data_IF_408809431098
#
_entry.id   IF_408809431098
#
_cell.length_a   1.000
_cell.length_b   1.000
_cell.length_c   1.000
_cell.angle_alpha   90.00
_cell.angle_beta   90.00
_cell.angle_gamma   90.00
#
_symmetry.space_group_name_H-M   'P 1'
#
loop_
_entity.id
_entity.type
_entity.pdbx_description
1 polymer ?
#
# COMPACT_ATOMS: atom_id res chain seq x y z
N UNK A 1 -8.85 12.57 -8.21
CA UNK A 1 -9.74 13.61 -8.46
C UNK A 1 -10.72 13.09 -7.53
N UNK A 2 -11.07 14.33 -6.87
CA UNK A 2 -12.05 14.17 -5.54
C UNK A 2 -13.26 13.58 -6.48
N UNK A 3 -14.24 12.91 -5.99
CA UNK A 3 -15.56 12.70 -6.08
C UNK A 3 -16.50 12.69 -5.28
N UNK A 4 -17.71 13.01 -5.45
CA UNK A 4 -19.06 12.84 -4.65
C UNK A 4 -19.72 11.65 -4.77
N UNK A 5 -19.60 10.93 -3.87
CA UNK A 5 -19.97 9.67 -3.78
C UNK A 5 -21.97 9.60 -4.05
N UNK A 6 -22.33 8.87 -4.39
CA UNK A 6 -23.56 8.57 -5.04
C UNK A 6 -24.43 8.95 -3.30
N UNK A 7 -25.67 9.80 -3.44
CA UNK A 7 -26.42 10.31 -2.21
C UNK A 7 -25.74 11.65 -2.21
N UNK A 8 -24.83 12.55 -1.98
CA UNK A 8 -24.00 13.53 -2.16
C UNK A 8 -23.38 13.90 -3.44
N UNK A 9 -23.20 15.32 -2.77
CA UNK A 9 -23.08 16.23 -4.11
C UNK A 9 -22.23 17.52 -3.20
N UNK A 10 -21.27 18.06 -4.95
CA UNK A 10 -20.11 18.50 -4.25
C UNK A 10 -21.05 20.68 -3.05
N UNK A 11 -20.25 20.50 -2.16
CA UNK A 11 -20.74 21.46 -1.52
C UNK A 11 -20.62 23.09 -2.35
N UNK A 12 -19.72 23.22 -3.50
CA UNK A 12 -19.68 24.58 -4.03
C UNK A 12 -19.29 24.10 -5.39
N UNK A 13 -20.76 23.80 -5.94
CA UNK A 13 -20.66 23.25 -7.45
C UNK A 13 -19.60 24.02 -8.64
N UNK A 14 -19.62 25.48 -8.70
CA UNK A 14 -19.00 26.08 -9.35
C UNK A 14 -17.25 26.17 -9.35
N UNK A 15 -16.78 25.83 -7.89
CA UNK A 15 -15.31 25.72 -7.34
C UNK A 15 -15.05 24.34 -7.94
N UNK A 16 -15.80 23.35 -7.85
CA UNK A 16 -15.94 21.97 -8.54
C UNK A 16 -15.99 21.78 -9.43
N UNK A 17 -16.04 22.30 -10.67
CA UNK A 17 -16.65 22.86 -12.33
C UNK A 17 -14.79 23.40 -12.82
N UNK A 18 -14.36 23.82 -11.59
CA UNK A 18 -12.71 24.10 -11.81
C UNK A 18 -11.47 23.18 -11.24
N UNK A 19 -11.88 22.29 -10.85
CA UNK A 19 -11.48 21.04 -10.46
C UNK A 19 -10.11 21.21 -8.84
N UNK A 20 -11.54 22.45 -8.10
CA UNK A 20 -11.23 22.92 -6.93
C UNK A 20 -11.87 21.53 -6.03
N UNK A 21 -11.75 20.89 -4.91
CA UNK A 21 -12.34 19.55 -4.36
C UNK A 21 -12.34 20.28 -2.76
N UNK A 22 -11.63 21.54 -2.67
CA UNK A 22 -11.32 21.43 -1.13
C UNK A 22 -12.33 22.19 -0.02
N UNK A 23 -13.84 22.24 -0.70
CA UNK A 23 -15.29 22.39 -0.07
C UNK A 23 -16.03 21.03 0.36
N UNK A 24 -15.17 19.91 -0.32
CA UNK A 24 -16.19 18.43 0.44
C UNK A 24 -17.38 18.64 -0.30
N UNK A 25 -18.19 17.40 0.32
CA UNK A 25 -19.66 16.78 -0.57
C UNK A 25 -20.45 16.90 0.58
N UNK A 26 -21.75 17.05 0.29
CA UNK A 26 -22.61 17.17 1.01
C UNK A 26 -24.22 16.09 0.81
N UNK A 27 -24.91 16.02 2.01
CA UNK A 27 -25.63 14.95 1.21
C UNK A 27 -27.18 15.97 0.40
N UNK A 28 -27.30 14.98 -0.55
CA UNK A 28 -28.40 15.38 -1.11
C UNK A 28 -29.62 15.30 -0.89
N UNK A 29 -29.68 14.72 0.16
CA UNK A 29 -31.38 14.04 0.26
C UNK A 29 -30.61 14.01 1.82
N UNK A 30 -31.89 14.59 2.79
CA UNK A 30 -31.77 14.44 4.33
C UNK A 30 -32.34 12.70 4.78
N UNK A 31 -31.60 12.53 5.45
CA UNK A 31 -31.96 11.56 6.74
C UNK A 31 -33.54 11.30 7.39
N UNK A 32 -34.23 10.27 7.04
CA UNK A 32 -35.46 9.92 8.00
C UNK A 32 -35.42 9.29 9.16
N UNK A 33 -34.42 9.66 10.22
CA UNK A 33 -34.39 8.86 12.00
C UNK A 33 -36.11 8.53 11.82
N UNK A 34 -36.95 9.28 11.75
CA UNK A 34 -38.46 8.83 12.64
C UNK A 34 -39.21 7.66 11.96
N UNK A 35 -38.86 7.89 10.12
CA UNK A 35 -39.93 6.35 10.22
C UNK A 35 -38.47 5.29 9.55
N UNK A 36 -37.56 5.26 10.07
CA UNK A 36 -36.26 4.73 10.07
C UNK A 36 -35.89 4.09 8.36
N UNK A 37 -36.52 4.32 7.83
CA UNK A 37 -36.43 4.24 6.06
C UNK A 37 -35.07 4.55 5.27
N UNK A 38 -33.85 5.20 6.22
CA UNK A 38 -33.01 4.91 5.82
C UNK A 38 -32.16 3.58 5.27
N UNK A 39 -31.10 3.57 4.82
CA UNK A 39 -30.06 2.38 4.84
C UNK A 39 -28.94 2.54 4.53
N UNK A 40 -28.22 1.48 3.77
CA UNK A 40 -26.85 2.02 3.73
C UNK A 40 -26.25 1.46 2.76
N UNK A 41 -25.27 2.18 2.60
CA UNK A 41 -23.67 2.23 1.32
C UNK A 41 -23.03 1.35 1.42
N UNK A 42 -22.17 0.09 1.26
CA UNK A 42 -21.39 -0.53 1.36
C UNK A 42 -19.93 0.17 0.25
N UNK A 43 -19.36 0.57 1.11
CA UNK A 43 -17.85 1.11 0.42
C UNK A 43 -16.85 0.13 0.58
N UNK A 44 -16.35 -0.78 -0.09
CA UNK A 44 -15.39 -1.37 0.12
C UNK A 44 -14.02 -0.68 -0.20
N UNK A 45 -13.35 -1.30 0.86
CA UNK A 45 -11.50 -0.76 0.66
C UNK A 45 -11.56 0.85 0.92
N UNK A 46 -12.34 1.19 1.95
CA UNK A 46 -12.44 2.56 2.24
C UNK A 46 -11.74 3.01 3.42
N UNK A 47 -10.69 4.05 3.32
CA UNK A 47 -9.98 3.95 4.78
C UNK A 47 -11.08 5.22 5.46
N UNK A 48 -10.93 4.47 7.22
CA UNK A 48 -12.42 4.73 7.61
C UNK A 48 -12.11 6.59 7.76
N UNK A 49 -13.39 7.08 7.88
CA UNK A 49 -12.85 8.46 8.24
C UNK A 49 -12.52 8.98 9.91
N UNK A 50 -11.98 10.16 9.71
CA UNK A 50 -11.94 10.94 11.45
C UNK A 50 -12.39 10.23 12.46
N UNK A 51 -11.86 9.37 13.38
CA UNK A 51 -12.04 9.17 14.57
C UNK A 51 -11.83 9.91 15.80
N UNK A 52 -12.01 10.91 15.52
CA UNK A 52 -11.80 11.97 16.70
C UNK A 52 -13.54 12.04 17.41
N UNK A 53 -14.34 11.62 16.75
CA UNK A 53 -15.68 11.90 17.30
C UNK A 53 -17.01 10.67 17.07
N UNK A 54 -16.15 9.48 17.49
CA UNK A 54 -16.74 8.03 16.96
C UNK A 54 -17.26 7.68 18.46
N UNK A 55 -18.62 6.63 18.22
CA UNK A 55 -18.51 5.61 19.55
C UNK A 55 -18.50 4.47 19.03
N UNK A 56 -17.42 3.77 19.89
CA UNK A 56 -16.94 2.37 19.60
C UNK A 56 -17.65 1.16 20.61
N UNK A 57 -18.08 0.29 20.67
CA UNK A 57 -18.69 -0.86 21.28
C UNK A 57 -17.86 -2.46 20.66
N UNK A 58 -17.14 -2.82 21.42
CA UNK A 58 -16.38 -4.15 21.33
C UNK A 58 -16.94 -5.37 21.48
N UNK A 59 -18.34 -5.17 21.99
CA UNK A 59 -18.85 -6.42 22.41
C UNK A 59 -19.81 -6.53 21.29
N UNK A 60 -20.22 -5.87 20.30
CA UNK A 60 -21.03 -5.45 19.41
C UNK A 60 -20.91 -6.70 18.49
N UNK A 61 -21.66 -7.28 17.06
CA UNK A 61 -21.25 -7.54 16.12
C UNK A 61 -21.64 -6.61 15.22
N UNK A 62 -21.49 -7.12 13.46
CA UNK A 62 -22.05 -5.85 12.23
C UNK A 62 -23.61 -5.45 12.10
N UNK A 63 -23.87 -6.58 12.42
CA UNK A 63 -25.64 -6.57 12.39
C UNK A 63 -26.23 -5.97 13.92
N UNK A 64 -25.70 -5.86 14.72
CA UNK A 64 -26.01 -5.08 15.64
C UNK A 64 -25.36 -3.87 15.85
N UNK A 65 -24.35 -3.57 15.34
CA UNK A 65 -23.51 -1.89 14.86
C UNK A 65 -24.69 -1.39 14.13
N UNK A 66 -25.31 -2.16 12.65
CA UNK A 66 -26.38 -1.56 11.59
C UNK A 66 -27.46 -1.21 12.42
N UNK A 67 -27.73 -2.11 13.72
CA UNK A 67 -29.03 -1.84 13.98
C UNK A 67 -28.84 -0.55 15.12
N UNK A 68 -27.83 -0.39 15.82
CA UNK A 68 -27.68 0.53 16.89
C UNK A 68 -27.69 2.02 16.00
N UNK A 69 -26.76 1.65 14.77
CA UNK A 69 -26.32 2.85 13.67
C UNK A 69 -28.35 3.53 13.67
N UNK A 70 -29.11 2.71 13.37
CA UNK A 70 -30.57 2.99 12.52
C UNK A 70 -31.29 3.57 13.98
N UNK A 71 -30.86 3.36 15.27
CA UNK A 71 -31.86 3.47 15.83
C UNK A 71 -31.00 5.03 16.47
N UNK A 72 -29.80 5.35 16.27
CA UNK A 72 -29.47 7.06 16.47
C UNK A 72 -29.44 7.62 15.06
N UNK A 73 -30.33 9.04 15.27
CA UNK A 73 -30.90 9.82 14.45
C UNK A 73 -28.98 10.50 13.99
N UNK A 74 -28.34 10.93 15.14
CA UNK A 74 -27.01 11.19 14.66
C UNK A 74 -25.88 10.06 13.76
N UNK A 75 -26.28 9.04 13.86
CA UNK A 75 -25.11 8.35 13.34
C UNK A 75 -25.33 8.76 11.84
N UNK A 76 -24.04 8.45 11.02
CA UNK A 76 -23.91 9.01 9.37
C UNK A 76 -23.44 7.97 8.75
N UNK A 77 -22.60 6.90 9.64
CA UNK A 77 -22.15 5.57 9.32
C UNK A 77 -21.72 4.61 10.10
N UNK A 78 -20.83 3.11 9.75
CA UNK A 78 -20.23 2.37 10.57
C UNK A 78 -19.69 1.50 10.36
N UNK A 79 -18.71 0.85 10.61
CA UNK A 79 -17.32 -0.38 10.46
C UNK A 79 -17.58 -0.97 11.23
N UNK A 80 -16.43 -2.19 11.09
CA UNK A 80 -16.04 -2.87 12.34
C UNK A 80 -15.10 -2.40 12.68
N UNK A 81 -15.15 -2.64 13.94
CA UNK A 81 -13.78 -2.05 14.65
C UNK A 81 -12.38 -2.92 15.17
N UNK A 82 -12.61 -4.24 14.56
CA UNK A 82 -11.72 -4.83 14.41
C UNK A 82 -12.03 -6.11 13.21
N UNK A 83 -11.18 -6.04 11.96
CA UNK A 83 -11.54 -6.75 10.89
C UNK A 83 -11.00 -8.08 10.90
N UNK A 84 -9.69 -8.45 12.09
CA UNK A 84 -9.78 -10.04 11.78
C UNK A 84 -10.70 -10.69 12.50
N UNK A 85 -10.95 -12.26 12.12
CA UNK A 85 -11.72 -13.39 12.66
C UNK A 85 -13.07 -13.24 12.61
N UNK A 86 -13.66 -12.71 11.31
CA UNK A 86 -14.15 -12.53 10.96
C UNK A 86 -15.18 -11.45 11.48
N UNK A 87 -14.58 -10.16 12.03
CA UNK A 87 -14.83 -8.89 12.23
C UNK A 87 -15.44 -9.12 13.28
N UNK A 88 -15.34 -8.13 14.54
CA UNK A 88 -15.71 -8.17 15.74
C UNK A 88 -15.75 -6.43 16.50
N UNK A 89 -16.27 -6.37 17.04
CA UNK A 89 -16.96 -4.57 17.63
C UNK A 89 -16.98 -3.81 16.28
N UNK A 90 -17.97 -2.26 16.89
CA UNK A 90 -18.41 -1.79 16.00
C UNK A 90 -18.06 0.06 16.40
N UNK A 91 -17.17 0.73 15.11
CA UNK A 91 -17.34 1.75 15.44
C UNK A 91 -18.37 2.73 14.55
N UNK A 92 -19.04 3.30 15.43
CA UNK A 92 -20.40 4.65 14.23
C UNK A 92 -19.71 5.82 14.62
N UNK A 93 -19.96 6.78 13.36
CA UNK A 93 -19.83 7.74 13.60
C UNK A 93 -20.85 8.30 13.45
N UNK A 94 -21.19 9.44 14.64
CA UNK A 94 -21.92 10.29 15.13
C UNK A 94 -22.29 11.91 14.58
N UNK A 95 -20.72 12.13 13.94
CA UNK A 95 -21.11 13.49 13.42
C UNK A 95 -20.41 13.81 11.76
N UNK A 96 -20.10 14.34 10.69
CA UNK A 96 -20.30 14.31 9.31
C UNK A 96 -18.93 13.25 9.21
N UNK A 97 -18.86 12.96 7.81
CA UNK A 97 -17.45 11.79 7.44
C UNK A 97 -16.91 12.68 6.75
N UNK A 98 -15.23 12.60 7.51
CA UNK A 98 -14.53 13.52 7.08
C UNK A 98 -13.15 12.77 6.59
N UNK A 99 -12.07 13.05 5.52
CA UNK A 99 -11.05 12.45 5.48
C UNK A 99 -11.01 11.26 5.01
N UNK A 100 -12.25 10.57 4.75
CA UNK A 100 -12.58 9.13 4.09
C UNK A 100 -12.24 9.18 2.58
N UNK A 101 -11.63 8.03 2.08
CA UNK A 101 -11.65 7.71 0.38
C UNK A 101 -11.41 6.44 -0.22
N UNK A 102 -11.43 5.97 -1.32
CA UNK A 102 -11.22 4.93 -1.74
C UNK A 102 -10.27 4.41 -2.27
N UNK A 103 -9.03 3.15 -1.55
CA UNK A 103 -8.13 3.11 -2.52
C UNK A 103 -8.09 1.65 -3.14
N UNK A 104 -7.90 1.15 -4.01
CA UNK A 104 -8.04 0.45 -4.85
C UNK A 104 -6.86 -0.77 -4.22
N UNK A 105 -7.80 -2.04 -3.51
CA UNK A 105 -6.66 -3.12 -2.71
C UNK A 105 -6.30 -2.80 -1.48
N UNK A 106 -7.08 -1.70 -0.97
CA UNK A 106 -7.01 -1.09 0.26
C UNK A 106 -8.32 -0.43 1.53
N UNK A 107 -8.19 -1.33 2.55
CA UNK A 107 -8.84 -0.71 3.26
C UNK A 107 -9.93 -1.23 4.26
N UNK A 108 -11.14 -0.64 4.69
CA UNK A 108 -12.33 -1.88 5.48
C UNK A 108 -13.55 -1.07 4.97
N UNK A 109 -13.82 -2.16 5.27
CA UNK A 109 -15.81 -2.09 4.56
C UNK A 109 -16.56 -0.89 5.63
N UNK A 110 -16.92 -0.14 5.08
CA UNK A 110 -17.41 1.22 5.55
C UNK A 110 -18.69 1.53 5.06
N UNK A 111 -19.96 1.29 6.00
CA UNK A 111 -20.91 1.49 5.76
C UNK A 111 -21.64 2.84 5.43
N UNK A 112 -21.90 3.44 4.76
CA UNK A 112 -22.53 4.89 4.73
C UNK A 112 -24.07 4.77 4.89
N UNK A 113 -24.69 5.65 6.04
CA UNK A 113 -26.15 6.08 6.08
C UNK A 113 -26.26 6.56 4.78
N UNK A 114 -27.43 6.25 4.03
CA UNK A 114 -27.97 7.20 3.10
C UNK A 114 -30.00 7.13 3.27
N UNK A 115 -30.09 8.09 2.86
CA UNK A 115 -31.93 8.28 2.38
C UNK A 115 -32.88 7.18 1.71
N UNK A 116 -33.61 6.68 1.66
CA UNK A 116 -33.94 5.82 1.23
C UNK A 116 -34.05 5.76 -0.33
N UNK A 117 -34.76 7.30 -0.63
CA UNK A 117 -34.60 7.39 -2.01
C UNK A 117 -33.22 7.53 -3.15
N UNK A 118 -32.30 7.70 -2.27
CA UNK A 118 -30.75 7.40 -2.65
C UNK A 118 -30.21 6.11 -2.68
N UNK A 119 -31.05 5.26 -2.05
CA UNK A 119 -30.70 3.67 -2.39
C UNK A 119 -31.67 3.08 -3.26
N UNK A 120 -32.67 3.67 -3.53
CA UNK A 120 -33.43 3.37 -4.70
C UNK A 120 -32.74 3.45 -6.52
N UNK A 121 -31.83 4.44 -6.21
CA UNK A 121 -31.47 5.14 -7.57
C UNK A 121 -30.23 3.73 -8.07
N UNK A 122 -29.71 2.91 -6.85
CA UNK A 122 -28.87 1.67 -7.00
C UNK A 122 -29.69 0.70 -7.72
N UNK A 123 -30.52 0.32 -6.95
CA UNK A 123 -31.21 -0.93 -7.52
C UNK A 123 -31.66 -0.57 -8.76
N UNK A 124 -32.17 0.25 -9.36
CA UNK A 124 -32.60 0.96 -10.46
C UNK A 124 -31.69 0.63 -11.92
N UNK A 125 -30.14 -0.26 -11.42
CA UNK A 125 -29.28 -0.52 -12.35
C UNK A 125 -29.17 -2.11 -12.96
N UNK A 126 -29.76 -2.33 -11.75
CA UNK A 126 -29.96 -4.32 -11.46
C UNK A 126 -30.89 -4.97 -11.98
N UNK A 127 -32.20 -4.96 -12.42
CA UNK A 127 -33.09 -5.83 -12.80
C UNK A 127 -32.87 -6.35 -14.18
N UNK A 128 -32.59 -7.78 -13.78
CA UNK A 128 -32.18 -8.74 -14.93
C UNK A 128 -33.54 -8.88 -15.04
N UNK A 129 -33.92 -9.57 -16.45
CA UNK A 129 -34.66 -9.60 -17.54
C UNK A 129 -35.36 -10.77 -16.35
N UNK A 130 -36.63 -11.20 -16.15
CA UNK A 130 -37.39 -12.16 -15.75
C UNK A 130 -38.18 -12.57 -17.20
N UNK A 131 -37.12 -13.94 -17.52
CA UNK A 131 -37.77 -15.02 -18.51
C UNK A 131 -38.81 -16.12 -18.08
N UNK A 132 -39.64 -15.33 -18.43
CA UNK A 132 -40.93 -16.42 -18.77
C UNK A 132 -40.87 -18.13 -18.97
N UNK A 133 -41.03 -18.59 -18.07
CA UNK A 133 -41.23 -19.97 -18.76
C UNK A 133 -43.01 -20.68 -18.45
N UNK A 134 -43.36 -20.86 -19.68
CA UNK A 134 -44.11 -22.77 -20.10
C UNK A 134 -43.26 -23.03 -21.13
N UNK A 135 -44.17 -24.64 -21.20
CA UNK A 135 -43.37 -25.25 -21.23
C UNK A 135 -43.39 -26.62 -22.55
N UNK A 136 -43.04 -27.56 -22.62
CA UNK A 136 -43.16 -28.77 -23.79
C UNK A 136 -42.21 -29.43 -24.32
N UNK A 137 -41.31 -30.46 -23.77
CA UNK A 137 -41.54 -31.77 -23.36
C UNK A 137 -40.55 -32.27 -25.05
N UNK A 138 -39.95 -33.78 -24.50
CA UNK A 138 -39.33 -34.69 -25.74
C UNK A 138 -38.08 -34.08 -26.25
N UNK A 139 -37.08 -34.17 -26.16
CA UNK A 139 -35.63 -34.44 -27.01
C UNK A 139 -34.34 -34.53 -26.14
N UNK A 140 -34.80 -35.19 -24.59
CA UNK A 140 -33.54 -35.38 -23.57
C UNK A 140 -32.45 -36.24 -23.40
N UNK A 141 -32.89 -37.08 -24.57
CA UNK A 141 -32.11 -38.30 -24.86
C UNK A 141 -31.00 -38.75 -25.74
N UNK A 142 -31.10 -37.70 -26.48
CA UNK A 142 -30.33 -37.49 -27.80
C UNK A 142 -29.47 -36.37 -27.74
N UNK A 143 -29.45 -35.20 -26.70
CA UNK A 143 -28.67 -34.29 -26.32
C UNK A 143 -27.77 -35.03 -25.00
N UNK A 144 -27.67 -35.97 -24.34
CA UNK A 144 -26.87 -36.12 -23.22
C UNK A 144 -25.74 -37.57 -24.01
N UNK A 145 -26.38 -38.12 -24.78
CA UNK A 145 -25.52 -38.98 -25.46
C UNK A 145 -24.50 -38.29 -26.62
N UNK A 146 -25.02 -36.70 -27.32
CA UNK A 146 -24.09 -35.88 -28.03
C UNK A 146 -23.16 -35.28 -27.17
N UNK A 147 -23.49 -34.73 -25.49
CA UNK A 147 -22.87 -34.44 -24.51
C UNK A 147 -21.68 -35.33 -24.46
N UNK A 148 -22.17 -36.67 -23.94
CA UNK A 148 -20.79 -37.38 -23.41
C UNK A 148 -20.08 -37.71 -24.46
N UNK A 149 -20.44 -37.56 -25.90
CA UNK A 149 -19.50 -38.27 -26.89
C UNK A 149 -18.28 -36.95 -27.18
N UNK A 150 -19.09 -35.70 -26.94
CA UNK A 150 -18.50 -34.19 -27.13
C UNK A 150 -17.35 -34.18 -26.23
N UNK A 151 -17.73 -34.80 -24.67
CA UNK A 151 -16.90 -34.92 -23.40
C UNK A 151 -15.56 -36.00 -23.59
N UNK A 152 -16.05 -37.13 -24.02
CA UNK A 152 -15.02 -38.26 -24.39
C UNK A 152 -13.97 -37.67 -25.29
N UNK A 153 -14.12 -36.87 -26.66
CA UNK A 153 -13.45 -36.36 -27.70
C UNK A 153 -13.00 -35.20 -27.05
N UNK A 154 -13.67 -34.19 -26.37
CA UNK A 154 -12.32 -33.09 -25.24
C UNK A 154 -11.53 -33.98 -24.81
N UNK A 155 -11.84 -34.80 -23.87
CA UNK A 155 -10.81 -35.59 -22.61
C UNK A 155 -9.84 -36.23 -23.71
N UNK A 156 -10.37 -36.66 -24.62
CA UNK A 156 -9.21 -37.33 -25.81
C UNK A 156 -8.48 -36.29 -26.75
N UNK A 157 -9.11 -35.05 -26.67
CA UNK A 157 -8.16 -34.00 -27.45
C UNK A 157 -7.39 -33.55 -26.32
N UNK A 158 -7.45 -33.38 -25.18
CA UNK A 158 -6.75 -32.73 -23.68
C UNK A 158 -5.54 -33.81 -23.73
N UNK A 159 -5.94 -35.10 -23.57
CA UNK A 159 -4.77 -36.65 -23.17
C UNK A 159 -3.72 -36.20 -24.33
N UNK A 160 -4.26 -35.95 -25.69
CA UNK A 160 -3.48 -36.11 -26.93
C UNK A 160 -2.61 -34.98 -26.99
N UNK A 161 -3.24 -33.75 -26.07
CA UNK A 161 -2.22 -32.32 -26.29
C UNK A 161 -1.01 -31.91 -24.81
N UNK A 162 -1.61 -32.86 -23.88
CA UNK A 162 -0.96 -33.09 -22.62
C UNK A 162 0.20 -33.79 -23.32
N UNK A 163 0.75 -34.39 -24.70
CA UNK A 163 1.70 -35.38 -24.57
C UNK A 163 2.56 -34.14 -25.99
N UNK A 164 2.05 -33.10 -26.25
CA UNK A 164 2.65 -31.99 -26.96
C UNK A 164 2.91 -30.44 -26.66
N UNK A 165 3.67 -30.15 -25.52
CA UNK A 165 3.55 -28.59 -25.61
C UNK A 165 2.83 -28.40 -23.98
N UNK A 166 4.16 -27.86 -23.18
CA UNK A 166 3.98 -27.24 -22.27
C UNK A 166 4.75 -26.12 -22.00
N UNK A 167 3.18 -25.09 -22.43
CA UNK A 167 3.37 -23.27 -22.66
C UNK A 167 2.17 -23.13 -21.65
N UNK A 168 2.55 -22.82 -20.78
CA UNK A 168 1.66 -22.44 -19.44
C UNK A 168 1.84 -20.49 -19.37
N UNK A 169 0.83 -19.73 -19.64
CA UNK A 169 0.87 -18.29 -19.86
C UNK A 169 1.02 -17.62 -18.58
N UNK A 170 2.40 -16.84 -18.43
CA UNK A 170 2.81 -15.69 -17.76
C UNK A 170 1.71 -14.36 -17.56
N UNK A 171 1.26 -14.48 -16.34
CA UNK A 171 -0.09 -13.42 -16.69
C UNK A 171 0.72 -12.25 -15.48
N UNK A 172 1.68 -11.49 -16.61
CA UNK A 172 1.79 -10.03 -16.40
C UNK A 172 0.42 -9.40 -16.19
N UNK A 173 -0.16 -9.00 -15.61
CA UNK A 173 -1.55 -8.11 -15.33
C UNK A 173 -0.91 -6.78 -15.90
N UNK A 174 -0.77 -6.27 -17.56
CA UNK A 174 -0.88 -4.89 -17.53
C UNK A 174 -2.33 -4.38 -17.89
N UNK A 175 -3.29 -4.27 -16.80
CA UNK A 175 -4.34 -2.87 -16.94
C UNK A 175 -3.33 -2.00 -18.08
N UNK A 176 -4.18 -2.26 -19.21
CA UNK A 176 -4.65 -1.11 -19.88
C UNK A 176 -5.54 -0.75 -19.81
N UNK A 177 -6.10 -0.13 -19.59
CA UNK A 177 -7.17 0.73 -18.84
C UNK A 177 -6.44 2.30 -19.72
N UNK A 178 -6.66 2.72 -20.67
CA UNK A 178 -6.65 4.24 -21.36
C UNK A 178 -7.52 5.27 -21.10
N UNK A 179 -6.37 5.87 -19.54
CA UNK A 179 -6.74 7.03 -19.51
C UNK A 179 -5.10 8.02 -19.20
N UNK A 180 -4.73 8.33 -19.27
CA UNK A 180 -3.74 8.93 -19.19
C UNK A 180 -4.10 9.90 -17.80
N UNK A 181 -4.08 9.42 -16.97
CA UNK A 181 -3.27 10.28 -15.61
C UNK A 181 -1.94 9.51 -15.14
N UNK A 182 -0.47 10.82 -14.68
CA UNK A 182 0.76 10.07 -14.44
C UNK A 182 0.37 10.28 -12.84
N UNK A 183 -0.11 9.16 -12.29
CA UNK A 183 0.43 8.66 -11.20
C UNK A 183 1.41 7.39 -11.12
N UNK A 184 2.43 7.10 -11.04
CA UNK A 184 3.04 6.16 -10.58
C UNK A 184 2.61 4.74 -10.34
N UNK A 185 1.71 3.89 -10.75
CA UNK A 185 0.70 2.87 -10.00
C UNK A 185 1.75 1.44 -9.82
N UNK A 186 2.55 1.73 -8.77
CA UNK A 186 3.82 0.07 -8.57
C UNK A 186 2.68 -0.53 -8.43
N UNK A 187 3.70 -1.61 -9.35
CA UNK A 187 2.96 -3.15 -9.74
C UNK A 187 2.83 -3.98 -8.53
N UNK A 188 2.00 -4.83 -8.19
CA UNK A 188 1.29 -5.33 -7.48
C UNK A 188 2.08 -6.90 -8.34
N UNK A 189 2.18 -7.68 -7.09
CA UNK A 189 3.55 -8.85 -7.09
C UNK A 189 2.47 -9.73 -6.57
N UNK A 190 2.03 -10.99 -7.14
CA UNK A 190 1.30 -12.04 -6.87
C UNK A 190 1.91 -12.65 -5.50
N UNK A 191 1.54 -13.42 -4.56
CA UNK A 191 2.01 -14.01 -3.71
C UNK A 191 2.93 -14.97 -3.85
N UNK A 192 2.09 -16.13 -4.95
CA UNK A 192 2.54 -17.11 -5.18
C UNK A 192 3.91 -16.62 -6.40
N UNK A 193 4.23 -15.71 -6.97
CA UNK A 193 5.20 -15.44 -7.78
C UNK A 193 6.19 -14.85 -6.99
N UNK A 194 6.39 -14.45 -5.74
CA UNK A 194 7.40 -13.75 -4.83
C UNK A 194 7.73 -14.80 -4.09
N UNK A 195 6.50 -16.14 -3.66
CA UNK A 195 8.01 -17.43 -3.01
C UNK A 195 8.17 -18.11 -4.44
N UNK A 196 7.95 -18.14 -5.71
CA UNK A 196 8.19 -19.13 -6.63
C UNK A 196 9.63 -18.45 -6.38
N UNK A 197 9.80 -17.12 -6.80
CA UNK A 197 10.99 -16.36 -6.84
C UNK A 197 11.85 -16.37 -5.49
N UNK A 198 11.48 -16.22 -4.86
CA UNK A 198 12.84 -16.64 -3.43
C UNK A 198 12.90 -18.09 -2.98
N UNK A 199 12.41 -19.02 -3.54
CA UNK A 199 12.14 -19.84 -3.62
C UNK A 199 11.83 -21.11 -2.28
N UNK A 200 10.56 -20.01 -1.96
CA UNK A 200 9.50 -19.99 -0.39
C UNK A 200 10.33 -19.74 0.57
N UNK A 201 11.03 -18.59 0.35
CA UNK A 201 11.76 -17.73 1.44
C UNK A 201 12.95 -18.73 2.18
N UNK A 202 13.71 -19.48 1.11
CA UNK A 202 14.70 -20.39 1.39
C UNK A 202 15.70 -19.88 2.21
N UNK A 203 16.55 -20.04 3.94
CA UNK A 203 17.08 -19.41 4.51
C UNK A 203 18.26 -18.95 3.55
N UNK A 204 18.79 -19.67 2.56
CA UNK A 204 20.12 -19.58 1.96
C UNK A 204 19.69 -18.13 0.88
N UNK A 205 18.55 -17.86 0.49
CA UNK A 205 18.59 -16.23 0.12
C UNK A 205 18.43 -14.94 0.94
N UNK A 206 18.37 -15.55 2.36
CA UNK A 206 18.25 -14.10 3.36
C UNK A 206 19.75 -13.39 2.93
N UNK A 207 19.54 -12.43 3.06
CA UNK A 207 20.44 -11.46 2.42
C UNK A 207 20.80 -10.48 3.72
N UNK A 208 19.77 -10.28 4.63
CA UNK A 208 19.79 -9.65 5.89
C UNK A 208 18.46 -9.55 7.02
N UNK A 209 18.66 -9.31 8.07
CA UNK A 209 17.85 -9.48 9.11
C UNK A 209 17.64 -8.18 9.66
N UNK A 210 16.53 -7.35 9.99
CA UNK A 210 17.00 -6.27 10.81
C UNK A 210 15.59 -6.32 12.04
N UNK A 211 15.00 -4.93 12.66
CA UNK A 211 14.26 -4.87 13.73
C UNK A 211 12.47 -4.56 12.45
N UNK A 212 12.80 -4.54 11.42
CA UNK A 212 11.44 -4.45 10.51
C UNK A 212 11.35 -6.27 9.58
N UNK A 213 12.02 -7.51 9.91
CA UNK A 213 11.85 -8.66 9.61
C UNK A 213 13.12 -9.17 8.11
N UNK A 214 12.93 -10.18 7.61
CA UNK A 214 13.85 -10.73 6.66
C UNK A 214 13.86 -10.03 5.33
N UNK A 215 14.89 -9.93 4.87
CA UNK A 215 15.13 -9.21 3.30
C UNK A 215 15.45 -10.28 2.74
N UNK A 216 14.87 -10.64 1.43
CA UNK A 216 15.17 -12.35 0.99
C UNK A 216 16.04 -11.85 -0.76
N UNK A 217 16.73 -12.46 -1.26
CA UNK A 217 17.31 -12.45 -2.83
C UNK A 217 15.89 -13.36 -3.69
N UNK A 218 15.49 -12.23 -4.62
CA UNK A 218 14.80 -13.53 -5.60
C UNK A 218 15.10 -13.38 -7.04
N UNK A 219 14.76 -14.13 -7.96
CA UNK A 219 14.41 -14.00 -9.18
C UNK A 219 13.39 -14.18 -9.73
N UNK A 220 12.73 -13.28 -10.68
CA UNK A 220 11.66 -13.28 -11.59
C UNK A 220 11.80 -14.42 -12.36
N UNK A 221 10.93 -14.87 -13.20
CA UNK A 221 10.85 -15.59 -14.22
C UNK A 221 11.90 -15.36 -15.57
N UNK A 222 11.51 -13.64 -15.55
CA UNK A 222 12.23 -13.19 -16.86
C UNK A 222 14.10 -12.90 -16.60
N UNK A 223 14.50 -13.44 -15.51
CA UNK A 223 15.63 -13.41 -14.89
C UNK A 223 16.36 -12.55 -13.93
N UNK A 224 15.45 -10.98 -13.50
CA UNK A 224 15.29 -10.11 -13.36
C UNK A 224 15.43 -10.07 -11.54
N UNK A 225 16.64 -9.87 -11.00
CA UNK A 225 16.95 -10.23 -9.79
C UNK A 225 16.16 -9.32 -8.82
N UNK A 226 15.83 -9.75 -7.51
CA UNK A 226 15.17 -8.56 -6.51
C UNK A 226 15.05 -8.71 -5.01
N UNK A 227 14.99 -7.55 -4.41
CA UNK A 227 15.27 -7.49 -3.18
C UNK A 227 13.59 -7.72 -2.53
N UNK A 228 13.40 -8.90 -1.82
CA UNK A 228 11.99 -8.65 -0.89
C UNK A 228 12.02 -9.16 0.47
N UNK A 229 11.97 -7.68 0.95
CA UNK A 229 11.74 -7.03 2.27
C UNK A 229 9.90 -7.63 2.78
N UNK A 230 10.31 -9.03 3.33
CA UNK A 230 9.15 -9.17 4.10
C UNK A 230 8.96 -8.83 5.62
N UNK A 231 8.17 -8.18 5.74
CA UNK A 231 7.95 -7.24 7.10
C UNK A 231 7.31 -8.14 8.34
N UNK A 232 7.41 -7.98 9.78
CA UNK A 232 7.15 -8.84 10.53
C UNK A 232 5.97 -8.79 10.90
N UNK A 233 5.26 -9.70 10.98
CA UNK A 233 3.76 -10.04 10.94
C UNK A 233 3.55 -9.47 12.99
N UNK A 234 4.29 -9.20 13.65
CA UNK A 234 3.76 -9.22 15.13
C UNK A 234 4.17 -7.41 15.59
N UNK A 235 4.74 -6.69 14.63
CA UNK A 235 4.40 -5.02 14.70
C UNK A 235 3.77 -3.98 14.09
N UNK A 236 3.03 -3.35 15.18
CA UNK A 236 1.82 -2.05 14.64
C UNK A 236 2.86 -1.12 13.65
N UNK A 237 4.61 -1.03 14.58
CA UNK A 237 5.45 -0.34 13.42
C UNK A 237 5.64 -1.01 12.06
N UNK A 238 5.79 -2.13 11.97
CA UNK A 238 5.61 -2.63 10.68
C UNK A 238 4.69 -2.17 9.57
N UNK A 239 3.37 -1.92 10.38
CA UNK A 239 2.64 -1.35 9.42
C UNK A 239 2.73 -0.37 9.08
N UNK A 240 2.87 0.63 9.81
CA UNK A 240 3.28 1.70 9.51
C UNK A 240 4.14 2.61 8.92
N UNK A 241 5.27 1.70 8.80
CA UNK A 241 6.39 1.27 8.30
C UNK A 241 6.45 1.03 6.64
N UNK A 242 5.56 -0.26 6.42
CA UNK A 242 5.06 -0.82 4.96
C UNK A 242 4.47 0.38 4.30
N UNK A 243 3.34 1.37 5.03
CA UNK A 243 2.65 2.17 4.70
C UNK A 243 3.65 3.50 3.99
N UNK A 244 4.32 4.02 5.30
CA UNK A 244 5.56 5.10 5.10
C UNK A 244 6.23 4.87 3.58
N UNK A 245 6.61 3.53 3.37
CA UNK A 245 7.96 3.34 2.46
C UNK A 245 7.12 3.15 1.35
N UNK A 246 5.83 2.73 1.62
CA UNK A 246 4.95 2.44 -0.07
C UNK A 246 4.27 3.66 -0.33
N UNK A 247 4.29 4.72 0.42
CA UNK A 247 3.56 6.00 -0.44
C UNK A 247 4.80 6.81 -0.61
N UNK A 248 5.61 6.57 -0.09
CA UNK A 248 6.97 7.62 -0.19
C UNK A 248 7.87 6.67 -1.16
N UNK A 249 8.26 6.23 -1.23
CA UNK A 249 9.16 5.47 -2.63
C UNK A 249 8.70 5.07 -3.74
N UNK A 250 7.52 4.84 -3.56
CA UNK A 250 6.56 4.65 -4.74
C UNK A 250 7.00 6.23 -5.81
N UNK A 251 6.96 6.95 -5.11
CA UNK A 251 6.98 8.38 -6.20
C UNK A 251 8.62 9.28 -6.11
N UNK A 252 9.08 8.52 -5.52
CA UNK A 252 10.63 8.90 -5.66
C UNK A 252 11.52 8.08 -6.64
N UNK A 253 12.29 8.56 -7.89
CA UNK A 253 13.07 8.06 -9.05
C UNK A 253 14.09 8.79 -8.52
N UNK A 254 14.95 8.42 -8.46
CA UNK A 254 16.49 9.47 -8.07
C UNK A 254 17.85 8.24 -8.63
N UNK A 255 18.92 8.37 -8.75
CA UNK A 255 20.29 7.42 -9.29
C UNK A 255 20.72 6.64 -7.77
N UNK A 256 20.48 7.83 -6.87
CA UNK A 256 20.87 7.76 -5.77
C UNK A 256 20.11 6.75 -4.67
N UNK A 257 18.75 6.77 -4.87
CA UNK A 257 17.99 5.98 -4.14
C UNK A 257 17.39 4.49 -4.63
N UNK A 258 17.01 3.51 -3.83
CA UNK A 258 16.87 2.19 -4.03
C UNK A 258 15.48 2.10 -4.65
N UNK A 259 15.27 1.96 -5.82
CA UNK A 259 14.12 1.59 -6.51
C UNK A 259 13.47 0.77 -5.90
N UNK A 260 11.91 1.19 -5.68
CA UNK A 260 11.07 0.37 -5.33
C UNK A 260 10.26 -0.64 -6.28
N UNK A 261 10.31 -1.95 -6.85
CA UNK A 261 9.61 -2.14 -7.64
C UNK A 261 8.69 -2.35 -7.69
N UNK A 262 7.83 -2.82 -6.13
CA UNK A 262 6.31 -3.36 -6.72
C UNK A 262 5.93 -3.63 -4.74
N UNK A 263 5.20 -4.39 -4.64
CA UNK A 263 4.98 -4.77 -3.64
C UNK A 263 3.82 -6.11 -3.78
N UNK A 264 3.57 -6.59 -2.18
CA UNK A 264 3.18 -7.94 -2.15
C UNK A 264 1.81 -8.23 -0.97
N UNK A 265 1.16 -8.64 -1.10
CA UNK A 265 -0.30 -8.18 0.03
C UNK A 265 -0.61 -10.04 0.16
N UNK A 266 -0.40 -10.33 1.00
CA UNK A 266 -1.16 -11.69 1.15
C UNK A 266 -1.92 -12.04 2.91
N UNK A 267 -2.93 -12.20 3.23
CA UNK A 267 -3.64 -12.39 4.85
C UNK A 267 -2.77 -11.09 5.35
N UNK A 268 -1.88 -11.56 6.41
CA UNK A 268 -1.53 -10.68 6.93
C UNK A 268 0.77 -10.07 6.15
N UNK A 269 0.60 -11.02 5.61
CA UNK A 269 1.92 -10.89 4.79
C UNK A 269 1.74 -9.40 4.30
N UNK A 270 3.00 -8.67 4.21
CA UNK A 270 3.71 -7.58 3.56
C UNK A 270 4.88 -7.89 3.01
N UNK A 271 4.84 -7.19 2.13
CA UNK A 271 6.22 -7.66 1.23
C UNK A 271 6.81 -6.12 0.23
N UNK A 272 7.80 -5.78 0.22
CA UNK A 272 8.60 -4.80 -0.49
C UNK A 272 9.51 -5.50 -1.36
N UNK A 273 9.08 -4.97 -3.07
CA UNK A 273 9.83 -5.43 -3.74
C UNK A 273 10.86 -4.30 -4.46
N UNK A 274 12.32 -4.51 -4.26
CA UNK A 274 12.93 -3.94 -4.68
C UNK A 274 14.23 -4.32 -5.69
N UNK A 275 14.70 -3.67 -6.46
CA UNK A 275 15.83 -3.68 -7.06
C UNK A 275 17.05 -4.32 -6.22
N UNK A 276 17.79 -5.83 -6.86
CA UNK A 276 18.96 -6.07 -6.36
C UNK A 276 19.83 -5.25 -5.98
N UNK A 277 20.71 -5.25 -4.65
CA UNK A 277 21.89 -4.66 -4.62
C UNK A 277 22.77 -5.38 -4.47
N UNK A 278 23.89 -5.90 -5.29
CA UNK A 278 24.77 -7.21 -5.32
C UNK A 278 25.88 -6.84 -4.44
N UNK A 279 26.28 -5.72 -3.98
CA UNK A 279 27.27 -4.79 -3.28
C UNK A 279 26.76 -5.01 -1.91
N UNK A 280 25.86 -5.58 -1.54
CA UNK A 280 25.07 -4.77 -0.19
C UNK A 280 25.63 -3.38 0.26
N UNK A 281 25.24 -3.66 1.95
CA UNK A 281 25.64 -2.01 2.49
C UNK A 281 27.04 -1.79 2.64
N UNK A 282 27.01 -0.71 2.57
CA UNK A 282 28.29 0.45 2.75
C UNK A 282 29.12 -0.31 4.39
N UNK A 283 28.29 -0.81 5.47
CA UNK A 283 28.85 -1.50 6.45
C UNK A 283 29.78 -2.41 6.44
N UNK A 284 29.05 -3.26 5.74
CA UNK A 284 29.67 -4.66 5.29
C UNK A 284 30.88 -4.27 4.49
N UNK A 285 31.53 -3.10 4.47
CA UNK A 285 32.92 -2.73 4.28
C UNK A 285 33.64 -1.90 5.22
N UNK A 286 32.76 -1.13 5.83
CA UNK A 286 33.31 -0.42 7.01
C UNK A 286 33.81 -1.22 7.59
N UNK A 287 32.95 -2.08 8.18
CA UNK A 287 33.53 -3.05 9.50
C UNK A 287 33.89 -4.24 9.35
N UNK A 288 34.40 -4.86 7.72
CA UNK A 288 34.48 -5.43 7.24
C UNK A 288 36.70 -5.37 7.08
N UNK A 289 37.51 -5.74 7.33
CA UNK A 289 38.68 -5.23 7.43
C UNK A 289 39.27 -6.24 6.10
N UNK A 290 38.69 -6.90 5.64
CA UNK A 290 39.36 -7.34 4.08
C UNK A 290 38.24 -6.71 2.91
N UNK A 291 37.30 -6.32 2.94
CA UNK A 291 36.78 -5.90 2.09
C UNK A 291 36.89 -4.12 2.43
N UNK A 292 37.18 -3.35 2.89
CA UNK A 292 37.53 -1.91 3.46
C UNK A 292 38.65 -1.38 2.38
N UNK A 293 39.40 -2.48 2.23
CA UNK A 293 40.63 -2.16 0.82
C UNK A 293 39.76 -1.99 -0.45
N UNK A 294 38.46 -2.29 -0.49
CA UNK A 294 37.53 -2.30 -1.78
C UNK A 294 37.11 -0.45 -1.75
N UNK A 295 37.32 -0.31 -1.29
CA UNK A 295 36.83 1.42 -0.23
C UNK A 295 38.22 1.95 -0.80
N UNK A 296 38.63 2.46 -1.58
CA UNK A 296 39.68 3.47 -1.68
C UNK A 296 38.96 4.80 -2.04
N UNK A 297 40.06 5.90 -1.99
CA UNK A 297 40.02 7.40 -1.74
C UNK A 297 38.35 7.51 -2.68
N UNK A 298 38.82 7.66 -3.64
CA UNK A 298 37.81 7.86 -4.61
C UNK A 298 36.59 7.26 -4.79
N UNK A 299 36.41 5.88 -4.54
CA UNK A 299 35.46 5.56 -4.42
C UNK A 299 34.15 6.04 -2.59
N UNK A 300 35.05 6.20 -1.91
CA UNK A 300 34.98 6.91 -0.77
C UNK A 300 34.36 8.30 -0.80
N UNK A 301 35.06 9.07 -1.60
CA UNK A 301 34.27 10.23 -2.33
C UNK A 301 32.95 9.62 -3.62
N UNK A 302 33.18 9.17 -4.11
CA UNK A 302 32.01 8.77 -5.41
C UNK A 302 30.78 8.76 -4.32
N UNK A 303 30.77 7.59 -3.35
CA UNK A 303 30.10 7.22 -2.33
C UNK A 303 29.52 8.59 -1.53
N UNK A 304 30.08 9.06 -0.73
CA UNK A 304 29.77 10.66 0.06
C UNK A 304 28.92 11.54 -1.09
N UNK A 305 29.10 11.87 -2.22
CA UNK A 305 28.91 12.58 -3.41
C UNK A 305 27.84 11.69 -3.98
N UNK A 306 27.54 10.71 -3.84
CA UNK A 306 26.15 9.99 -4.45
C UNK A 306 25.03 9.77 -3.66
N UNK A 307 25.54 10.19 -1.92
CA UNK A 307 24.66 10.20 -1.05
C UNK A 307 24.36 11.34 -0.95
N UNK A 308 25.23 12.64 -0.98
CA UNK A 308 25.00 13.84 -1.01
C UNK A 308 23.83 14.38 -1.77
N UNK A 309 24.17 13.81 -3.18
CA UNK A 309 22.85 14.29 -3.94
C UNK A 309 21.82 13.59 -4.12
N UNK A 310 21.69 12.46 -2.96
CA UNK A 310 20.48 11.73 -2.92
C UNK A 310 19.84 12.55 -2.23
N UNK A 311 20.40 12.66 -0.68
CA UNK A 311 19.57 13.85 -0.02
C UNK A 311 19.36 14.91 -0.31
N UNK A 312 20.34 15.73 -1.18
CA UNK A 312 19.41 17.18 -2.02
C UNK A 312 18.71 16.93 -2.48
N UNK A 313 17.91 15.75 -3.52
CA UNK A 313 16.89 14.99 -4.02
C UNK A 313 15.62 15.07 -3.10
N UNK A 314 16.04 14.50 -1.83
CA UNK A 314 14.96 14.42 -0.87
C UNK A 314 14.44 15.50 -0.13
N UNK A 315 15.20 16.68 -0.11
CA UNK A 315 14.99 17.80 0.56
C UNK A 315 14.12 18.59 -0.05
N UNK A 316 14.78 18.94 -1.37
CA UNK A 316 14.78 20.31 -2.00
C UNK A 316 14.11 19.79 -3.74
N UNK A 317 13.86 18.38 -4.31
CA UNK A 317 14.32 18.71 -5.91
C UNK A 317 13.04 17.65 -5.82
N UNK A 318 13.10 17.10 -4.91
CA UNK A 318 11.51 15.74 -4.67
C UNK A 318 10.45 16.66 -4.65
N UNK A 319 8.93 15.64 -5.37
CA UNK A 319 8.31 16.70 -4.86
C UNK A 319 7.39 17.57 -3.38
N UNK A 320 7.62 16.38 -2.83
CA UNK A 320 7.54 16.64 -1.52
C UNK A 320 8.94 16.71 -0.28
N UNK A 321 8.98 17.33 0.34
CA UNK A 321 10.30 17.27 1.05
C UNK A 321 10.58 16.26 2.16
N UNK A 322 11.07 15.54 1.90
CA UNK A 322 11.13 14.30 2.71
C UNK A 322 12.32 14.35 3.93
N UNK A 323 12.01 13.95 5.04
CA UNK A 323 13.02 13.96 5.73
C UNK A 323 13.38 12.26 5.82
N UNK A 324 14.95 11.74 6.06
CA UNK A 324 14.80 10.61 6.31
C UNK A 324 14.67 9.41 7.48
N UNK A 325 15.24 10.44 8.46
CA UNK A 325 15.44 9.93 9.57
C UNK A 325 15.96 8.86 10.19
N UNK A 326 16.30 7.98 9.37
CA UNK A 326 17.17 7.22 10.02
C UNK A 326 18.80 6.65 9.16
N UNK A 327 19.38 7.54 8.34
CA UNK A 327 20.05 7.39 7.27
C UNK A 327 21.22 7.22 8.29
N UNK A 328 22.23 5.83 7.41
CA UNK A 328 23.16 5.44 8.62
C UNK A 328 24.43 4.27 7.41
N UNK A 329 24.94 3.98 7.62
CA UNK A 329 26.20 3.16 6.98
C UNK A 329 25.14 1.67 6.42
N UNK A 330 24.29 1.34 7.13
CA UNK A 330 23.79 -0.05 6.77
C UNK A 330 22.61 0.30 6.16
N UNK A 331 21.94 1.67 5.56
CA UNK A 331 21.17 2.30 4.45
C UNK A 331 21.83 2.89 3.44
N UNK A 332 22.71 2.39 3.15
CA UNK A 332 23.69 2.97 2.26
C UNK A 332 23.89 1.67 1.56
N UNK A 333 23.10 0.98 0.10
CA UNK A 333 23.68 -0.16 -0.72
C UNK A 333 24.06 0.45 -1.63
N UNK A 334 24.89 -0.44 -2.38
CA UNK A 334 26.10 -0.38 -3.62
C UNK A 334 25.35 -1.24 -4.65
N UNK A 335 25.67 -0.33 -5.52
CA UNK A 335 25.01 -1.22 -6.43
C UNK A 335 26.16 -1.85 -7.03
N UNK A 336 26.37 -2.60 -8.86
CA UNK A 336 27.43 -3.61 -9.19
C UNK A 336 28.42 -2.67 -9.48
N UNK A 337 28.66 -1.18 -9.51
CA UNK A 337 29.40 -0.21 -10.25
C UNK A 337 29.91 0.14 -8.68
N UNK A 338 29.57 0.14 -7.48
CA UNK A 338 29.76 0.63 -6.56
C UNK A 338 29.27 2.06 -6.02
N UNK A 339 27.94 2.49 -7.05
CA UNK A 339 27.37 3.78 -6.43
C UNK A 339 26.19 3.06 -5.32
N UNK A 340 26.33 4.28 -4.73
CA UNK A 340 25.47 4.47 -3.70
C UNK A 340 24.25 4.79 -3.74
N UNK A 341 23.12 3.84 -3.13
CA UNK A 341 21.64 4.41 -3.42
C UNK A 341 21.22 4.15 -1.55
N UNK A 342 20.17 5.11 -1.59
CA UNK A 342 20.06 5.69 0.05
C UNK A 342 18.60 4.13 -0.05
N UNK A 343 18.58 3.65 1.00
CA UNK A 343 17.46 2.38 1.02
C UNK A 343 16.62 2.91 2.63
N UNK A 344 15.85 1.91 2.58
CA UNK A 344 14.97 2.13 4.08
C UNK A 344 13.84 3.02 4.30
N UNK A 345 13.02 3.62 3.90
CA UNK A 345 12.27 4.63 3.94
C UNK A 345 10.81 4.66 4.99
N UNK A 346 10.97 3.19 5.72
CA UNK A 346 10.26 3.12 6.55
C UNK A 346 9.99 4.09 7.75
N UNK A 347 11.08 4.58 8.21
CA UNK A 347 11.06 6.38 9.07
C UNK A 347 10.86 7.28 8.68
N UNK A 348 10.71 7.65 7.01
CA UNK A 348 10.91 9.20 6.35
C UNK A 348 9.17 9.08 6.70
N UNK A 349 9.76 10.45 6.73
CA UNK A 349 8.20 11.92 6.65
C UNK A 349 8.36 13.06 5.71
N UNK A 350 7.25 13.31 5.31
CA UNK A 350 6.60 14.38 4.79
C UNK A 350 7.16 15.54 5.60
N UNK A 351 7.74 16.45 5.43
CA UNK A 351 7.73 17.84 6.14
C UNK A 351 6.92 18.77 5.06
N UNK A 352 5.72 19.23 6.00
CA UNK A 352 4.88 20.04 5.18
C UNK A 352 5.76 21.81 4.50
N UNK A 353 5.31 22.09 3.67
CA UNK A 353 5.40 23.62 3.12
C UNK A 353 5.63 24.91 3.94
N UNK A 354 5.10 24.57 5.18
CA UNK A 354 6.02 26.14 6.28
C UNK A 354 7.30 26.08 6.58
N UNK A 355 7.74 26.82 6.08
CA UNK A 355 8.93 26.45 5.76
C UNK A 355 10.12 26.83 7.24
N UNK A 356 11.13 25.90 7.44
CA UNK A 356 12.48 25.75 8.06
C UNK A 356 11.74 25.49 9.83
N UNK A 357 10.53 25.35 10.09
CA UNK A 357 10.46 24.86 11.45
C UNK A 357 10.31 23.28 11.23
N UNK A 358 11.25 23.26 12.28
CA UNK A 358 11.33 21.61 12.96
C UNK A 358 10.27 20.84 13.61
N UNK A 359 9.75 19.79 12.91
CA UNK A 359 8.35 19.27 13.00
C UNK A 359 8.89 18.63 14.87
N UNK A 360 8.04 18.45 15.64
CA UNK A 360 7.91 17.49 16.90
C UNK A 360 7.55 16.47 16.77
N UNK A 361 8.01 15.51 16.87
CA UNK A 361 7.45 13.89 16.98
C UNK A 361 7.46 13.53 18.69
N UNK A 362 6.51 12.64 18.84
CA UNK A 362 6.48 12.02 20.48
C UNK A 362 7.44 10.67 20.32
N UNK A 363 7.37 9.56 19.41
CA UNK A 363 7.81 8.94 18.95
C UNK A 363 8.94 9.10 18.40
N UNK A 364 9.91 8.65 18.92
CA UNK A 364 11.57 9.17 18.33
C UNK A 364 12.08 7.66 18.34
N UNK A 365 12.42 7.70 16.95
CA UNK A 365 12.99 6.76 15.49
C UNK A 365 13.94 6.87 15.00
N UNK A 366 14.80 5.75 15.42
CA UNK A 366 16.40 5.83 14.66
C UNK A 366 17.21 5.05 15.27
N UNK A 367 18.95 5.56 14.76
CA UNK A 367 19.83 4.50 15.32
C UNK A 367 20.68 5.41 16.59
N UNK A 368 20.85 4.91 16.96
CA UNK A 368 21.77 5.89 18.34
C UNK A 368 23.34 5.66 17.48
N UNK A 369 23.91 6.94 17.75
CA UNK A 369 25.41 7.39 17.26
C UNK A 369 24.89 8.10 15.77
N UNK A 370 23.56 8.15 14.97
CA UNK A 370 23.45 8.96 14.21
C UNK A 370 22.32 9.78 13.91
N UNK A 371 21.62 9.92 14.96
CA UNK A 371 20.72 10.63 15.35
C UNK A 371 21.29 12.32 16.00
N UNK A 372 20.31 13.52 15.50
CA UNK A 372 21.25 14.87 16.25
C UNK A 372 20.53 15.01 17.49
N UNK A 373 21.22 15.52 17.89
CA UNK A 373 21.14 16.07 19.79
C UNK A 373 19.50 16.74 19.79
N UNK A 374 19.23 17.46 19.15
CA UNK A 374 17.89 18.10 19.33
C UNK A 374 16.35 16.74 18.60
N UNK A 375 17.04 16.02 18.25
CA UNK A 375 16.06 14.84 17.54
C UNK A 375 15.88 13.68 18.60
N UNK A 376 17.08 13.29 19.05
CA UNK A 376 17.21 12.13 20.27
C UNK A 376 16.51 12.91 21.71
N UNK A 377 16.52 14.34 22.03
CA UNK A 377 16.10 14.63 23.20
C UNK A 377 15.01 15.16 23.27
N UNK A 378 14.21 15.71 22.15
CA UNK A 378 12.98 16.83 22.36
C UNK A 378 12.50 16.24 20.93
N UNK A 379 12.63 15.43 20.14
CA UNK A 379 11.85 14.29 19.34
C UNK A 379 11.63 15.83 18.04
N UNK A 380 12.81 16.54 18.24
CA UNK A 380 12.66 17.67 17.15
C UNK A 380 13.31 17.26 15.68
N UNK A 381 12.86 17.05 14.45
CA UNK A 381 13.25 16.66 13.37
C UNK A 381 13.08 17.69 12.22
N UNK A 382 14.44 17.94 11.25
CA UNK A 382 13.92 18.26 10.40
C UNK A 382 15.44 17.99 9.28
N UNK A 383 15.56 18.77 7.63
CA UNK A 383 16.17 18.40 6.91
C UNK A 383 17.97 18.57 7.31
N UNK A 384 18.34 19.31 8.62
CA UNK A 384 19.03 19.59 9.87
C UNK A 384 19.80 18.07 10.16
N UNK A 385 18.54 17.06 11.04
CA UNK A 385 18.96 15.92 11.12
C UNK A 385 19.56 15.20 10.16
N UNK A 386 19.05 14.89 9.19
CA UNK A 386 19.29 14.16 8.11
C UNK A 386 20.45 14.41 7.67
N UNK A 387 21.17 15.98 7.61
CA UNK A 387 22.86 16.34 7.53
C UNK A 387 23.53 15.85 8.37
N UNK A 388 23.03 16.15 9.92
CA UNK A 388 24.31 15.56 11.27
C UNK A 388 24.27 13.96 10.76
N UNK A 389 23.40 13.39 10.35
CA UNK A 389 23.40 11.34 10.06
C UNK A 389 24.52 11.15 9.11
N UNK A 390 24.76 12.48 7.77
CA UNK A 390 25.37 12.56 6.86
C UNK A 390 27.28 12.67 7.07
N UNK A 391 26.67 14.02 8.24
CA UNK A 391 28.03 14.05 8.75
C UNK A 391 28.73 12.76 9.63
N UNK A 392 27.67 12.15 10.48
CA UNK A 392 28.45 11.01 11.01
C UNK A 392 28.64 9.99 10.17
N UNK A 393 28.38 9.96 8.92
CA UNK A 393 28.61 8.92 7.56
C UNK A 393 29.88 8.70 7.18
N UNK A 394 29.98 10.19 6.72
CA UNK A 394 31.62 10.83 6.27
C UNK A 394 32.65 10.36 7.32
N UNK A 395 31.96 10.90 8.70
CA UNK A 395 33.37 10.32 9.73
C UNK A 395 33.90 8.94 9.51
N UNK A 396 32.78 8.14 9.34
CA UNK A 396 32.85 6.84 9.90
C UNK A 396 33.41 6.27 8.15
N UNK A 397 33.49 7.16 7.37
CA UNK A 397 34.50 6.88 5.98
C UNK A 397 35.75 7.17 6.23
N UNK A 398 36.73 7.30 6.98
CA UNK A 398 37.91 7.22 7.48
C UNK A 398 38.40 6.31 8.13
#
# INVERSE_FOLDING_TARGET
MCHCFQGFKPRFPENWALRDGSGGCVRKTSLDCRNRTDGFMLLTNATLPDTSSVMMDMSMNLDECKASCLKNCSCTGYASADVRDGGRGCIMWVTELVDFGVISGWGQDLYIRLAAADLESISGHTKKKGRIVLPLTVSIVSGVLVIMAFISMCIWTVKKRRRKGLMTSTGIVTHSNDNKNDSLELPFFHFDAVITATNNFAEENILGEGGFGPVYKGKLEEGQEIAVKRLSKTSVQGIDEFKNELMLIAKLQHRNLVRLLGYSIHGEERMLIYEFMPNKSLDAFLFDKHKGVLLDWETRYNIILGVARGLLYLHQDSRFRIIHRDLKASNILLDKEMNPKISDFGMARISGEEGEASTKTRKVVGTYGYMSPEYAMDGIFSVKSDVYSFGVLVLGNH
#
